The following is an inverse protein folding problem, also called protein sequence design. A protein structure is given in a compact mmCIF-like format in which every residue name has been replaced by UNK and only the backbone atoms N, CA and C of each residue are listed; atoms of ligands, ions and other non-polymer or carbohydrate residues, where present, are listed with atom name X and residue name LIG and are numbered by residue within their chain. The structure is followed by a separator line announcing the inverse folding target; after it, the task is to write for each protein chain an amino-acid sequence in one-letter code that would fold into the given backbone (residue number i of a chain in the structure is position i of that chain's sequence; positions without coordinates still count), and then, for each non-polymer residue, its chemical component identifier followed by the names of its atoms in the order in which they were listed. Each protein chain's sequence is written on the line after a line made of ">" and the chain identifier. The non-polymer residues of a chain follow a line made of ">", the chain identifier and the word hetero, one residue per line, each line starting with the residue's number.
data_IF_818028866479
#
_entry.id   IF_818028866479
#
_cell.length_a   1.000
_cell.length_b   1.000
_cell.length_c   1.000
_cell.angle_alpha   90.00
_cell.angle_beta   90.00
_cell.angle_gamma   90.00
#
_symmetry.space_group_name_H-M   'P 1'
#
loop_
_entity.id
_entity.type
_entity.pdbx_description
1 polymer ?
#
# COMPACT_ATOMS: atom_id res chain seq x y z
N UNK A 1 26.24 19.57 10.93
CA UNK A 1 26.49 17.46 10.67
C UNK A 1 26.74 17.65 9.74
N UNK A 2 27.67 17.07 9.09
CA UNK A 2 27.86 16.47 7.58
C UNK A 2 26.87 15.41 7.31
N UNK A 3 26.12 16.36 6.15
CA UNK A 3 25.27 15.51 5.56
C UNK A 3 25.72 14.02 5.11
N UNK A 4 24.82 12.91 5.89
CA UNK A 4 24.89 11.79 5.15
C UNK A 4 24.83 11.48 3.67
N UNK A 5 25.98 10.75 2.93
CA UNK A 5 25.96 10.81 1.55
C UNK A 5 25.54 9.27 0.72
N UNK A 6 24.00 9.50 0.12
CA UNK A 6 23.70 8.37 -0.45
C UNK A 6 24.60 8.10 -1.59
N UNK A 7 24.83 6.44 -1.54
CA UNK A 7 25.84 5.98 -3.02
C UNK A 7 24.98 5.63 -4.19
N UNK A 8 23.29 4.98 -3.96
CA UNK A 8 22.85 4.88 -5.18
C UNK A 8 21.77 5.58 -5.29
N UNK A 9 20.75 6.15 -5.93
CA UNK A 9 20.02 6.98 -6.07
C UNK A 9 18.63 6.08 -5.60
N UNK A 10 17.76 6.85 -5.02
CA UNK A 10 16.37 6.23 -4.74
C UNK A 10 15.20 6.91 -5.88
N UNK A 11 14.66 5.93 -6.16
CA UNK A 11 13.23 6.56 -6.92
C UNK A 11 12.58 7.13 -6.47
N UNK A 12 12.44 8.20 -6.78
CA UNK A 12 11.53 9.19 -6.80
C UNK A 12 10.52 9.52 -7.21
N UNK A 13 8.78 9.15 -6.95
CA UNK A 13 8.01 9.51 -7.96
C UNK A 13 7.17 10.21 -7.04
N UNK A 14 6.57 11.27 -7.70
CA UNK A 14 6.25 12.57 -6.62
C UNK A 14 4.83 12.22 -7.31
N UNK A 15 3.52 13.29 -7.27
CA UNK A 15 2.68 13.01 -7.29
C UNK A 15 1.64 14.06 -7.44
N UNK A 16 0.28 14.04 -6.63
CA UNK A 16 -0.25 15.27 -7.07
C UNK A 16 -1.45 16.02 -5.62
N UNK A 17 -1.85 17.19 -6.14
CA UNK A 17 -2.40 18.05 -4.87
C UNK A 17 -2.20 18.06 -3.51
N UNK A 18 -2.77 17.94 -2.14
CA UNK A 18 -1.95 18.31 -1.06
C UNK A 18 -1.14 17.17 -0.54
N UNK A 19 -1.01 16.10 -1.15
CA UNK A 19 0.48 15.28 -0.93
C UNK A 19 1.82 15.54 -1.44
N UNK A 20 1.62 16.22 -2.73
CA UNK A 20 2.99 16.73 -3.58
C UNK A 20 3.46 18.30 -2.48
N UNK A 21 2.08 18.57 -1.70
CA UNK A 21 2.68 19.70 -0.98
C UNK A 21 3.34 18.97 0.04
N UNK A 22 2.70 18.10 0.84
CA UNK A 22 3.75 17.52 2.09
C UNK A 22 4.74 17.15 1.54
N UNK A 23 4.87 16.43 0.21
CA UNK A 23 5.89 15.34 -0.07
C UNK A 23 6.97 16.75 0.52
N UNK A 24 7.21 17.73 -0.71
CA UNK A 24 8.12 18.85 -0.60
C UNK A 24 8.36 19.14 0.74
N UNK A 25 7.71 19.47 1.40
CA UNK A 25 7.93 20.03 2.98
C UNK A 25 8.50 18.64 3.96
N UNK A 26 8.34 17.40 3.76
CA UNK A 26 9.03 16.47 4.13
C UNK A 26 10.26 16.79 4.05
N UNK A 27 10.67 16.60 2.32
CA UNK A 27 12.27 16.87 1.91
C UNK A 27 13.10 18.36 2.10
N UNK A 28 12.21 19.23 2.33
CA UNK A 28 12.94 20.68 2.67
C UNK A 28 12.87 20.34 4.21
N UNK A 29 12.31 19.89 4.88
CA UNK A 29 12.68 20.13 6.67
C UNK A 29 13.26 19.07 7.30
N UNK A 30 12.87 18.28 6.93
CA UNK A 30 13.32 16.54 7.42
C UNK A 30 14.39 15.71 6.79
N UNK A 31 14.39 16.10 5.57
CA UNK A 31 15.52 15.36 4.52
C UNK A 31 16.62 15.80 4.38
N UNK A 32 16.47 16.76 3.28
CA UNK A 32 17.48 17.57 2.82
C UNK A 32 18.54 18.34 4.19
N UNK A 33 18.24 19.06 5.24
CA UNK A 33 18.91 19.53 5.93
C UNK A 33 20.04 18.21 6.33
N UNK A 34 19.85 16.83 6.29
CA UNK A 34 20.77 15.70 7.13
C UNK A 34 21.06 14.36 6.39
N UNK A 35 20.55 14.70 4.92
CA UNK A 35 21.07 13.80 3.94
C UNK A 35 21.43 14.03 2.55
N UNK A 36 22.52 14.23 2.23
CA UNK A 36 22.65 14.15 0.70
C UNK A 36 21.94 13.34 -0.51
N UNK A 37 20.37 14.24 -0.34
CA UNK A 37 19.26 13.42 -1.13
C UNK A 37 19.72 12.77 -2.73
N UNK A 38 20.19 11.73 -3.08
CA UNK A 38 20.19 11.33 -4.28
C UNK A 38 19.13 10.33 -5.12
N UNK A 39 18.09 11.15 -5.56
CA UNK A 39 17.18 10.79 -6.26
C UNK A 39 16.49 9.88 -7.91
N UNK A 40 16.38 9.44 -8.21
CA UNK A 40 16.10 9.06 -9.90
C UNK A 40 14.54 9.76 -9.85
N UNK A 41 14.81 11.34 -10.32
CA UNK A 41 13.22 11.90 -10.11
C UNK A 41 12.12 11.06 -11.25
N UNK A 42 10.89 10.93 -10.91
CA UNK A 42 9.47 11.18 -11.97
C UNK A 42 8.18 11.82 -11.30
N UNK A 43 7.86 12.67 -12.22
CA UNK A 43 6.53 13.53 -11.80
C UNK A 43 5.76 12.43 -12.61
N UNK A 44 4.68 12.18 -11.13
CA UNK A 44 3.48 11.23 -11.38
C UNK A 44 2.17 12.12 -11.28
N UNK A 45 2.99 13.36 -10.91
CA UNK A 45 1.32 14.25 -11.29
C UNK A 45 0.55 13.93 -12.31
N UNK A 46 -0.78 14.53 -12.79
CA UNK A 46 -2.00 13.78 -13.57
C UNK A 46 -1.35 14.78 -14.72
N UNK A 47 -1.07 16.16 -14.59
CA UNK A 47 -0.85 17.04 -16.07
C UNK A 47 0.63 16.36 -16.47
N UNK A 48 1.40 16.16 -15.56
CA UNK A 48 2.97 15.95 -16.35
C UNK A 48 2.51 14.25 -17.08
N UNK A 49 1.70 13.39 -16.68
CA UNK A 49 1.55 12.18 -16.66
C UNK A 49 0.31 12.36 -18.36
N UNK A 50 -0.57 13.35 -18.27
CA UNK A 50 -1.29 13.62 -19.40
C UNK A 50 -0.23 14.11 -20.96
N UNK A 51 0.89 14.71 -20.77
CA UNK A 51 1.89 15.33 -21.37
C UNK A 51 2.56 14.30 -22.49
N UNK A 52 3.14 13.39 -21.09
CA UNK A 52 3.99 12.03 -22.02
C UNK A 52 2.92 10.93 -21.89
N UNK A 53 1.54 11.14 -21.91
CA UNK A 53 0.45 9.89 -22.05
C UNK A 53 0.82 8.63 -21.22
N UNK A 54 0.88 9.31 -20.38
CA UNK A 54 1.59 8.11 -19.26
C UNK A 54 2.56 7.04 -19.18
N UNK A 55 3.37 7.85 -19.92
CA UNK A 55 4.62 7.24 -20.21
C UNK A 55 5.63 6.87 -18.94
N UNK A 56 5.73 7.83 -18.35
CA UNK A 56 6.46 8.64 -17.17
C UNK A 56 6.00 7.25 -15.72
N UNK A 57 5.08 6.96 -15.98
CA UNK A 57 4.42 5.70 -15.15
C UNK A 57 5.14 4.49 -15.71
N UNK A 58 5.81 3.86 -16.51
CA UNK A 58 6.05 2.96 -17.00
C UNK A 58 7.55 2.95 -16.84
N UNK A 59 8.30 4.22 -16.84
CA UNK A 59 9.73 4.48 -16.94
C UNK A 59 9.98 4.71 -15.34
N UNK A 60 9.00 4.90 -14.57
CA UNK A 60 9.34 4.94 -12.87
C UNK A 60 9.23 3.60 -12.68
N UNK A 61 8.55 2.58 -13.11
CA UNK A 61 8.33 1.43 -12.41
C UNK A 61 9.87 0.46 -13.14
N UNK A 62 10.29 0.80 -14.30
CA UNK A 62 11.36 0.31 -14.63
C UNK A 62 12.58 0.69 -14.14
N UNK A 63 12.81 2.01 -13.81
CA UNK A 63 13.51 2.53 -13.18
C UNK A 63 13.53 2.11 -11.58
N UNK A 64 12.71 1.72 -10.98
CA UNK A 64 12.03 0.54 -9.55
C UNK A 64 13.12 0.18 -9.73
N UNK A 65 12.81 -1.43 -10.81
CA UNK A 65 13.75 -2.38 -11.01
C UNK A 65 14.78 -2.62 -10.90
N UNK A 66 15.45 -1.70 -11.73
CA UNK A 66 16.99 -0.84 -12.19
C UNK A 66 17.00 -0.50 -10.92
N UNK A 67 16.99 0.33 -9.73
CA UNK A 67 17.36 0.94 -8.47
C UNK A 67 17.48 -0.25 -7.27
N UNK A 68 16.01 -1.10 -7.41
CA UNK A 68 15.76 -2.04 -6.06
C UNK A 68 14.53 -1.45 -5.18
N UNK A 69 14.86 -0.12 -5.26
CA UNK A 69 13.92 0.94 -3.90
C UNK A 69 13.75 2.49 -4.47
N UNK A 70 12.17 2.85 -4.34
CA UNK A 70 11.33 3.64 -4.88
C UNK A 70 10.33 4.13 -3.72
N UNK A 71 10.35 5.38 -3.36
CA UNK A 71 9.63 5.98 -2.64
C UNK A 71 8.22 6.80 -3.85
N UNK A 72 7.13 6.73 -3.50
CA UNK A 72 6.11 7.46 -4.39
C UNK A 72 4.80 8.01 -3.16
N UNK A 73 4.73 9.28 -3.87
CA UNK A 73 3.95 10.39 -3.57
C UNK A 73 1.88 9.85 -3.99
N UNK A 74 1.19 10.07 -3.52
CA UNK A 74 -0.29 9.90 -3.78
C UNK A 74 -0.73 10.32 -5.13
N UNK A 75 -0.90 9.67 -6.12
CA UNK A 75 -1.66 10.33 -7.44
C UNK A 75 -3.23 10.33 -7.90
N UNK A 76 -3.51 10.80 -8.57
CA UNK A 76 -5.16 11.00 -9.08
C UNK A 76 -4.95 9.90 -9.95
N UNK A 77 -6.04 9.46 -9.45
CA UNK A 77 -6.33 8.24 -10.09
C UNK A 77 -7.84 9.01 -11.15
N UNK A 78 -8.35 9.28 -12.26
CA UNK A 78 -8.83 10.26 -13.11
C UNK A 78 -10.51 10.09 -12.93
N UNK A 79 -11.29 10.57 -12.61
CA UNK A 79 -12.69 10.14 -13.12
C UNK A 79 -13.37 11.39 -14.30
N UNK A 80 -15.04 11.33 -14.84
CA UNK A 80 -15.05 11.50 -15.42
C UNK A 80 -15.05 13.32 -15.35
N UNK A 81 -15.02 13.90 -13.73
CA UNK A 81 -15.07 15.18 -13.41
C UNK A 81 -13.39 15.71 -13.58
N UNK A 82 -12.16 14.84 -13.27
CA UNK A 82 -11.13 15.44 -13.47
C UNK A 82 -10.39 15.35 -14.84
N UNK A 83 -11.11 14.56 -15.99
CA UNK A 83 -11.34 14.78 -17.30
C UNK A 83 -11.05 16.17 -17.92
N UNK A 84 -12.44 17.07 -17.14
CA UNK A 84 -12.85 18.18 -17.76
C UNK A 84 -11.72 19.19 -16.76
N UNK A 85 -11.39 19.03 -15.54
CA UNK A 85 -10.92 19.78 -14.10
C UNK A 85 -9.50 20.01 -15.11
N UNK A 86 -9.04 18.60 -15.50
CA UNK A 86 -7.24 19.12 -16.10
C UNK A 86 -7.39 18.74 -17.51
N UNK A 87 -8.64 18.95 -18.41
CA UNK A 87 -8.57 19.09 -19.72
C UNK A 87 -7.67 17.97 -20.14
N UNK A 88 -7.98 16.68 -19.75
CA UNK A 88 -7.24 15.57 -20.00
C UNK A 88 -7.18 14.79 -21.40
N UNK A 89 -6.27 14.30 -21.77
CA UNK A 89 -6.47 13.74 -23.43
C UNK A 89 -7.50 12.00 -23.13
N UNK A 90 -7.39 11.59 -21.89
CA UNK A 90 -8.32 10.38 -21.67
C UNK A 90 -7.94 10.15 -20.60
N UNK A 91 -8.90 9.04 -20.00
CA UNK A 91 -8.88 9.26 -18.38
C UNK A 91 -8.24 7.71 -18.62
N UNK A 92 -6.85 8.31 -17.92
CA UNK A 92 -5.53 7.51 -17.32
C UNK A 92 -5.84 6.36 -16.77
N UNK A 93 -5.27 5.69 -16.54
CA UNK A 93 -5.58 4.42 -15.56
C UNK A 93 -4.93 4.68 -14.51
N UNK A 94 -5.06 4.27 -13.15
CA UNK A 94 -4.42 4.20 -12.08
C UNK A 94 -2.83 3.93 -12.05
N UNK A 95 -1.76 4.77 -11.79
CA UNK A 95 -0.52 4.52 -11.41
C UNK A 95 0.08 3.12 -10.85
N UNK A 96 -0.61 3.57 -9.63
CA UNK A 96 -0.61 2.24 -8.31
C UNK A 96 -1.01 0.85 -9.70
N UNK A 97 -1.77 0.77 -9.89
CA UNK A 97 -2.17 -0.60 -10.55
C UNK A 97 -0.63 -0.91 -11.87
N UNK A 98 -0.83 0.21 -12.62
CA UNK A 98 0.15 -0.10 -13.69
C UNK A 98 1.43 -0.40 -13.00
N UNK A 99 1.99 0.26 -11.94
CA UNK A 99 3.65 -0.05 -11.35
C UNK A 99 3.53 -1.66 -10.96
N UNK A 100 2.06 -1.59 -10.20
CA UNK A 100 2.23 -3.27 -9.34
C UNK A 100 1.49 -4.28 -10.37
N UNK A 101 1.04 -4.05 -11.53
CA UNK A 101 1.53 -4.98 -12.63
C UNK A 101 2.64 -5.00 -13.50
N UNK A 102 3.74 -4.32 -12.92
CA UNK A 102 4.83 -3.94 -13.74
C UNK A 102 5.72 -4.85 -13.12
N UNK A 103 5.65 -4.57 -11.47
CA UNK A 103 6.82 -4.46 -10.42
C UNK A 103 6.46 -6.89 -10.24
N UNK A 104 5.13 -6.53 -10.14
CA UNK A 104 4.38 -7.89 -9.88
C UNK A 104 4.46 -7.88 -7.93
N UNK A 105 4.38 -8.91 -7.39
CA UNK A 105 4.43 -9.06 -5.72
C UNK A 105 3.12 -8.82 -4.94
N UNK A 106 3.27 -8.68 -3.71
CA UNK A 106 2.63 -8.40 -2.61
C UNK A 106 2.52 -7.01 -2.08
N UNK A 107 1.77 -6.35 -2.18
CA UNK A 107 1.71 -5.11 -0.80
C UNK A 107 1.34 -4.77 0.62
N UNK A 108 2.23 -4.80 1.58
CA UNK A 108 2.50 -5.32 2.94
C UNK A 108 1.64 -3.32 3.20
N UNK A 109 0.14 -3.46 4.03
CA UNK A 109 0.03 -2.75 5.42
C UNK A 109 0.03 -2.47 6.29
N UNK A 110 0.83 -1.45 7.36
CA UNK A 110 1.34 -1.92 8.57
C UNK A 110 0.44 -0.34 9.01
N UNK A 111 -0.50 -0.59 9.87
CA UNK A 111 -0.99 0.51 11.06
C UNK A 111 0.31 1.22 12.22
N UNK A 112 0.25 2.08 11.85
CA UNK A 112 1.43 3.16 13.02
C UNK A 112 0.66 3.11 14.18
N UNK A 113 1.06 2.57 14.93
CA UNK A 113 0.40 2.61 16.42
C UNK A 113 1.36 3.60 17.63
N UNK A 114 0.73 4.73 18.34
CA UNK A 114 0.99 5.62 18.61
C UNK A 114 0.29 5.76 20.08
N UNK A 115 0.87 6.12 21.28
CA UNK A 115 0.51 5.84 22.80
C UNK A 115 -0.09 7.48 22.80
N UNK A 116 -1.40 6.71 22.96
CA UNK A 116 -2.24 8.13 23.21
C UNK A 116 -3.57 8.34 22.10
N UNK A 117 -2.88 7.39 21.12
CA UNK A 117 -4.40 7.25 19.77
C UNK A 117 -5.14 6.43 20.40
N UNK A 118 -6.14 6.56 20.39
CA UNK A 118 -7.10 5.09 20.58
C UNK A 118 -7.83 4.54 19.70
N UNK A 119 -7.70 3.22 19.05
CA UNK A 119 -7.98 2.66 18.00
C UNK A 119 -9.79 2.91 18.03
N UNK A 120 -10.71 3.40 17.08
CA UNK A 120 -12.38 2.31 17.19
C UNK A 120 -12.29 0.97 17.44
N UNK A 121 -11.43 -0.05 17.54
CA UNK A 121 -11.43 -1.40 18.35
C UNK A 121 -10.28 -1.25 19.37
N UNK A 122 -10.77 -1.08 21.12
CA UNK A 122 -10.06 -0.88 21.53
C UNK A 122 -9.19 -2.28 22.00
N UNK A 123 -9.22 -3.60 21.84
CA UNK A 123 -9.03 -4.48 21.70
C UNK A 123 -7.80 -4.86 20.98
N UNK A 124 -7.53 -4.19 19.52
CA UNK A 124 -6.07 -4.15 19.19
C UNK A 124 -5.55 -3.46 19.34
N UNK A 125 -4.42 -3.49 19.84
CA UNK A 125 -2.86 -3.12 20.96
C UNK A 125 -1.96 -3.38 20.06
N UNK A 126 -1.95 -4.23 19.12
CA UNK A 126 -0.93 -4.96 18.51
C UNK A 126 -1.39 -4.46 16.70
N UNK A 127 -0.22 -4.32 15.98
CA UNK A 127 -0.05 -4.04 14.37
C UNK A 127 -1.19 -5.53 13.83
N UNK A 128 -2.00 -5.30 12.78
CA UNK A 128 -2.85 -6.14 11.87
C UNK A 128 -1.99 -5.61 10.76
N UNK A 129 -1.09 -6.80 9.97
CA UNK A 129 -0.56 -6.04 8.77
C UNK A 129 -1.59 -6.78 7.72
N UNK A 130 -1.92 -6.50 6.51
CA UNK A 130 -2.38 -6.74 5.45
C UNK A 130 -1.39 -7.19 4.50
N UNK A 131 -1.39 -8.71 4.06
CA UNK A 131 -0.64 -8.66 2.72
C UNK A 131 -1.91 -8.77 1.86
N UNK A 132 -1.76 -8.17 0.59
CA UNK A 132 -2.44 -7.69 -0.16
C UNK A 132 -1.90 -8.59 -1.27
N UNK A 133 -2.16 -9.49 -2.17
CA UNK A 133 -2.19 -9.69 -3.43
C UNK A 133 -2.11 -8.90 -4.51
N UNK A 134 -1.07 -8.37 -5.62
CA UNK A 134 -0.84 -6.86 -6.01
C UNK A 134 -1.72 -7.41 -7.30
N UNK A 135 -1.61 -8.73 -7.98
CA UNK A 135 -2.28 -9.30 -9.41
C UNK A 135 -3.73 -9.76 -9.24
N UNK A 136 -4.53 -9.69 -10.42
CA UNK A 136 -5.51 -10.13 -10.77
C UNK A 136 -6.96 -10.04 -9.80
N UNK A 137 -7.96 -10.84 -10.18
CA UNK A 137 -9.10 -10.23 -9.51
C UNK A 137 -9.93 -9.21 -10.28
N UNK A 138 -10.68 -8.63 -10.00
CA UNK A 138 -11.21 -7.38 -10.58
C UNK A 138 -10.53 -6.20 -11.36
N UNK A 139 -9.14 -6.46 -10.70
CA UNK A 139 -7.95 -5.34 -11.21
C UNK A 139 -7.31 -5.48 -12.67
N UNK A 140 -7.78 -6.67 -12.81
CA UNK A 140 -7.22 -7.23 -14.31
C UNK A 140 -9.03 -8.40 -14.74
N UNK A 141 -9.96 -7.15 -14.52
CA UNK A 141 -10.70 -8.61 -15.16
C UNK A 141 -11.56 -8.15 -17.12
N UNK A 142 -12.29 -8.79 -17.30
CA UNK A 142 -12.79 -8.23 -18.53
C UNK A 142 -14.51 -8.05 -18.67
N UNK A 143 -14.94 -7.26 -18.63
CA UNK A 143 -16.34 -7.13 -18.53
C UNK A 143 -17.46 -6.37 -19.66
N UNK A 144 -18.63 -7.02 -19.98
CA UNK A 144 -19.40 -6.05 -21.03
C UNK A 144 -20.87 -5.61 -20.65
N UNK A 145 -21.28 -5.09 -21.15
CA UNK A 145 -22.98 -5.05 -20.81
C UNK A 145 -23.65 -6.12 -21.82
N UNK A 146 -24.85 -6.62 -21.86
CA UNK A 146 -25.29 -7.47 -22.49
C UNK A 146 -26.66 -7.61 -22.25
N UNK A 147 -27.43 -7.68 -23.70
CA UNK A 147 -28.63 -7.26 -24.10
C UNK A 147 -29.92 -8.58 -23.91
N UNK A 148 -30.84 -8.32 -24.01
CA UNK A 148 -31.78 -9.28 -24.20
C UNK A 148 -31.80 -10.14 -24.98
N UNK A 149 -31.76 -11.62 -24.73
CA UNK A 149 -31.63 -12.63 -25.75
C UNK A 149 -30.42 -12.75 -26.05
N UNK A 150 -29.38 -12.89 -25.42
CA UNK A 150 -27.84 -12.92 -25.21
C UNK A 150 -27.82 -14.14 -24.65
N UNK A 151 -26.89 -14.98 -24.90
CA UNK A 151 -26.54 -16.22 -24.20
C UNK A 151 -24.49 -16.13 -23.76
N UNK A 152 -23.96 -16.40 -22.67
CA UNK A 152 -23.17 -16.11 -22.41
C UNK A 152 -22.54 -17.25 -22.13
N UNK A 153 -21.57 -17.29 -22.62
CA UNK A 153 -20.30 -18.80 -22.11
C UNK A 153 -18.95 -17.82 -21.94
N UNK A 154 -18.33 -18.72 -21.21
CA UNK A 154 -16.69 -18.67 -20.79
C UNK A 154 -16.48 -19.87 -21.61
N UNK A 155 -15.00 -19.27 -22.78
CA UNK A 155 -14.88 -20.37 -23.70
C UNK A 155 -13.00 -20.25 -23.04
N UNK A 156 -12.23 -21.27 -23.10
CA UNK A 156 -10.98 -21.96 -23.00
C UNK A 156 -10.48 -22.24 -24.10
N UNK A 157 -9.92 -21.79 -24.97
CA UNK A 157 -9.35 -23.00 -25.65
C UNK A 157 -7.39 -23.25 -25.74
N UNK A 158 -7.39 -24.44 -25.50
CA UNK A 158 -6.17 -25.24 -24.96
C UNK A 158 -4.82 -25.15 -26.27
N UNK A 159 -3.67 -25.21 -26.14
CA UNK A 159 -2.54 -25.10 -26.91
C UNK A 159 -3.15 -26.01 -28.23
N UNK A 160 -4.02 -26.79 -28.09
CA UNK A 160 -4.08 -27.94 -29.76
C UNK A 160 -5.37 -27.37 -30.33
N UNK A 161 -5.94 -26.83 -29.69
CA UNK A 161 -7.17 -25.61 -30.30
C UNK A 161 -8.43 -26.44 -29.60
N UNK A 162 -8.49 -27.08 -28.74
CA UNK A 162 -9.50 -27.43 -28.06
C UNK A 162 -10.21 -26.49 -27.45
N UNK A 163 -11.53 -26.75 -27.71
CA UNK A 163 -12.43 -25.72 -26.80
C UNK A 163 -13.43 -26.14 -25.86
N UNK A 164 -12.77 -25.84 -24.36
CA UNK A 164 -14.00 -26.12 -23.41
C UNK A 164 -14.55 -24.69 -22.95
N UNK A 165 -16.14 -25.04 -22.90
CA UNK A 165 -17.22 -24.40 -22.82
C UNK A 165 -17.99 -24.72 -21.51
N UNK A 166 -18.46 -23.22 -20.71
CA UNK A 166 -19.26 -23.83 -19.64
C UNK A 166 -19.92 -22.32 -20.26
N UNK A 167 -21.58 -22.33 -19.86
CA UNK A 167 -22.30 -21.01 -19.94
C UNK A 167 -22.62 -20.42 -18.60
N UNK A 168 -22.29 -18.86 -18.83
CA UNK A 168 -22.59 -18.24 -17.64
C UNK A 168 -23.78 -17.90 -17.30
N UNK A 169 -24.29 -17.28 -18.70
CA UNK A 169 -25.65 -16.81 -18.03
C UNK A 169 -26.56 -16.84 -19.28
N UNK A 170 -27.47 -17.68 -19.55
CA UNK A 170 -28.57 -16.98 -20.77
C UNK A 170 -30.04 -15.32 -19.80
N UNK A 171 -29.82 -14.39 -20.83
CA UNK A 171 -30.43 -13.06 -20.66
C UNK A 171 -31.82 -13.19 -21.29
N UNK A 172 -32.73 -13.80 -20.63
CA UNK A 172 -33.96 -13.83 -21.22
C UNK A 172 -34.88 -13.29 -20.20
N UNK A 173 -35.52 -12.05 -21.08
CA UNK A 173 -36.50 -10.96 -20.46
C UNK A 173 -35.66 -9.95 -20.04
N UNK A 174 -34.43 -9.76 -19.94
CA UNK A 174 -33.41 -8.66 -19.08
C UNK A 174 -32.48 -8.18 -20.01
N UNK A 175 -31.78 -7.35 -20.01
CA UNK A 175 -30.67 -6.81 -20.37
C UNK A 175 -29.66 -6.82 -18.83
N UNK A 176 -28.17 -7.01 -19.26
CA UNK A 176 -27.44 -7.36 -17.80
C UNK A 176 -26.23 -7.12 -18.49
N UNK A 177 -24.83 -7.90 -17.20
CA UNK A 177 -23.60 -7.22 -17.51
C UNK A 177 -23.01 -8.88 -16.86
N UNK A 178 -21.96 -9.32 -17.50
CA UNK A 178 -20.85 -10.71 -16.93
C UNK A 178 -19.08 -9.60 -16.82
N UNK A 179 -18.62 -10.35 -16.14
CA UNK A 179 -17.43 -9.91 -15.79
C UNK A 179 -16.35 -11.40 -15.67
N UNK A 180 -15.25 -11.15 -16.57
CA UNK A 180 -14.15 -12.32 -16.46
C UNK A 180 -13.16 -12.25 -15.58
N UNK A 181 -12.79 -12.72 -14.76
CA UNK A 181 -11.69 -12.76 -13.84
C UNK A 181 -10.30 -13.92 -13.93
N UNK A 182 -8.97 -13.77 -13.58
CA UNK A 182 -8.16 -14.47 -14.37
C UNK A 182 -7.10 -14.40 -12.97
N UNK A 183 -6.28 -15.40 -12.74
CA UNK A 183 -5.10 -15.66 -12.09
C UNK A 183 -4.10 -16.44 -12.41
N UNK A 184 -3.00 -16.12 -12.03
CA UNK A 184 -1.68 -17.46 -12.44
C UNK A 184 -1.14 -17.95 -11.25
N UNK A 185 -1.01 -19.40 -11.35
CA UNK A 185 -0.44 -19.98 -11.06
C UNK A 185 0.67 -19.49 -9.79
N UNK A 186 1.60 -18.51 -11.14
CA UNK A 186 2.99 -18.12 -10.56
C UNK A 186 2.79 -16.64 -9.45
N UNK A 187 1.91 -16.32 -10.44
CA UNK A 187 1.93 -15.10 -9.12
C UNK A 187 1.20 -15.71 -7.90
N UNK A 188 -0.07 -16.43 -7.88
CA UNK A 188 -0.20 -17.02 -6.44
C UNK A 188 1.22 -17.88 -5.77
N UNK A 189 2.04 -18.22 -6.29
CA UNK A 189 3.03 -18.78 -5.77
C UNK A 189 3.90 -18.07 -5.25
N UNK A 190 4.18 -16.46 -6.12
CA UNK A 190 4.95 -15.82 -5.68
C UNK A 190 4.26 -15.00 -4.20
N UNK A 191 2.66 -14.31 -4.49
CA UNK A 191 2.65 -13.81 -2.97
C UNK A 191 2.73 -15.11 -2.04
N UNK A 192 2.24 -16.32 -2.11
CA UNK A 192 2.84 -17.23 -0.52
C UNK A 192 3.77 -16.70 -0.30
N UNK A 193 4.69 -17.24 -1.37
CA UNK A 193 6.48 -16.90 -0.60
C UNK A 193 6.68 -15.38 0.24
N UNK A 194 5.91 -14.13 -0.52
CA UNK A 194 6.50 -13.12 -0.25
C UNK A 194 5.86 -13.23 1.38
N UNK A 195 4.21 -13.76 1.19
CA UNK A 195 3.70 -13.50 2.98
C UNK A 195 3.98 -14.35 3.64
N UNK A 196 5.27 -15.55 3.26
CA UNK A 196 5.90 -16.28 4.56
C UNK A 196 7.16 -15.75 5.07
N UNK A 197 7.81 -15.29 3.70
CA UNK A 197 9.23 -14.17 4.22
C UNK A 197 8.82 -13.58 4.81
N UNK A 198 7.83 -12.40 4.73
CA UNK A 198 7.48 -11.63 5.71
C UNK A 198 7.24 -11.73 6.97
N UNK A 199 6.60 -13.01 7.20
CA UNK A 199 6.13 -13.46 8.52
C UNK A 199 7.27 -13.81 9.49
N UNK A 200 8.19 -14.84 8.89
CA UNK A 200 9.37 -15.01 9.19
C UNK A 200 10.06 -13.81 9.90
N UNK A 201 10.32 -13.23 8.68
CA UNK A 201 11.44 -11.70 8.79
C UNK A 201 10.59 -10.28 10.38
N UNK A 202 9.40 -11.00 10.26
CA UNK A 202 8.58 -9.97 11.30
C UNK A 202 8.19 -10.84 12.30
N UNK A 203 8.78 -11.86 12.93
CA UNK A 203 8.02 -13.06 13.74
C UNK A 203 6.68 -12.77 14.07
N UNK A 204 5.72 -12.76 12.92
CA UNK A 204 4.47 -12.78 13.21
C UNK A 204 3.62 -14.24 12.45
N UNK A 205 2.55 -14.39 12.91
CA UNK A 205 2.02 -15.35 12.52
C UNK A 205 0.88 -15.00 11.17
N UNK A 206 0.97 -15.50 10.51
CA UNK A 206 0.29 -15.74 9.07
C UNK A 206 -1.11 -16.18 8.83
N UNK A 207 -1.71 -15.47 8.55
CA UNK A 207 -3.56 -15.46 8.43
C UNK A 207 -3.99 -15.78 6.58
N UNK A 208 -4.44 -16.37 6.29
CA UNK A 208 -4.81 -16.65 5.11
C UNK A 208 -6.07 -16.94 4.63
N UNK A 209 -7.05 -15.86 4.14
CA UNK A 209 -8.40 -16.38 3.82
C UNK A 209 -8.53 -16.06 2.47
N UNK A 210 -9.96 -16.85 2.36
CA UNK A 210 -10.16 -16.78 0.61
C UNK A 210 -11.59 -17.43 0.92
N UNK A 211 -12.15 -17.04 0.21
CA UNK A 211 -13.99 -18.03 -0.03
C UNK A 211 -14.30 -19.67 -0.82
N UNK A 212 -13.13 -20.53 -0.26
CA UNK A 212 -13.00 -21.61 -1.57
C UNK A 212 -14.74 -22.61 -1.39
N UNK A 213 -14.72 -22.25 -0.55
CA UNK A 213 -16.63 -23.18 -0.14
C UNK A 213 -17.20 -22.47 -1.33
N UNK A 214 -17.47 -21.31 -1.58
CA UNK A 214 -18.23 -21.00 -2.64
C UNK A 214 -17.39 -20.60 -4.33
N UNK A 215 -16.13 -20.05 -3.94
CA UNK A 215 -14.92 -20.30 -5.22
C UNK A 215 -14.54 -21.75 -5.56
N UNK A 216 -15.36 -22.52 -5.56
CA UNK A 216 -14.61 -23.96 -5.82
C UNK A 216 -13.39 -24.05 -6.27
N UNK A 217 -13.17 -23.07 -7.40
CA UNK A 217 -11.90 -23.36 -8.37
C UNK A 217 -10.84 -22.37 -8.22
N UNK A 218 -11.52 -21.47 -8.07
CA UNK A 218 -10.59 -19.55 -8.05
C UNK A 218 -9.90 -19.59 -6.71
N UNK A 219 -11.01 -19.58 -5.68
CA UNK A 219 -10.34 -19.53 -4.47
C UNK A 219 -9.87 -20.59 -3.64
N UNK A 220 -10.54 -22.10 -3.88
CA UNK A 220 -9.53 -22.76 -3.77
C UNK A 220 -7.84 -23.36 -4.52
N UNK A 221 -7.84 -23.26 -5.51
CA UNK A 221 -6.32 -22.97 -6.46
C UNK A 221 -5.62 -22.43 -5.25
N UNK A 222 -6.22 -21.10 -4.71
CA UNK A 222 -4.97 -19.86 -4.41
C UNK A 222 -4.35 -20.68 -2.39
N UNK A 223 -5.57 -21.54 -2.11
CA UNK A 223 -5.79 -22.51 -0.62
C UNK A 223 -4.55 -23.50 -0.98
N UNK A 224 -4.58 -24.37 -2.35
CA UNK A 224 -3.73 -25.55 -2.23
C UNK A 224 -2.60 -25.04 -2.71
N UNK A 225 -1.95 -24.06 -3.38
CA UNK A 225 -0.62 -23.30 -3.73
C UNK A 225 0.26 -22.93 -2.13
N UNK A 226 -1.30 -22.31 -1.54
CA UNK A 226 -0.51 -21.76 -0.40
C UNK A 226 -0.39 -22.75 0.20
N UNK A 227 -0.83 -23.78 0.81
CA UNK A 227 -0.24 -24.87 1.21
C UNK A 227 0.31 -26.36 0.81
N UNK A 228 0.65 -26.24 -0.30
CA UNK A 228 1.71 -26.78 -0.89
C UNK A 228 2.98 -26.25 -0.71
N UNK A 229 3.04 -24.86 -0.60
CA UNK A 229 4.64 -23.96 -0.73
C UNK A 229 4.88 -24.19 0.74
N UNK A 230 3.67 -24.11 1.63
CA UNK A 230 4.22 -24.21 3.36
C UNK A 230 4.89 -25.02 3.74
N UNK A 231 4.13 -26.35 2.99
CA UNK A 231 4.47 -28.16 3.42
C UNK A 231 5.77 -27.88 2.78
N UNK A 232 6.08 -27.50 1.86
CA UNK A 232 7.40 -27.82 1.30
C UNK A 232 8.83 -27.08 1.59
N UNK A 233 8.44 -25.49 2.11
CA UNK A 233 9.58 -24.71 1.86
C UNK A 233 9.41 -24.22 3.06
N UNK A 234 8.60 -23.83 4.10
CA UNK A 234 8.35 -22.92 5.28
C UNK A 234 8.15 -23.63 6.54
N UNK A 235 7.35 -25.01 6.72
CA UNK A 235 6.99 -25.43 7.87
C UNK A 235 7.73 -25.72 9.12
N UNK A 236 9.03 -26.16 8.58
CA UNK A 236 10.32 -26.05 9.44
C UNK A 236 10.74 -24.52 9.65
N UNK A 237 10.39 -23.93 9.08
CA UNK A 237 11.30 -22.64 9.56
C UNK A 237 10.15 -21.87 10.51
N UNK A 238 8.87 -21.46 10.12
CA UNK A 238 7.65 -21.50 10.78
C UNK A 238 7.70 -22.03 11.90
N UNK A 239 7.95 -23.48 12.12
CA UNK A 239 8.27 -24.28 13.59
C UNK A 239 9.32 -23.98 14.65
N UNK A 240 10.47 -23.67 13.92
CA UNK A 240 11.72 -23.05 14.09
C UNK A 240 11.66 -21.59 15.07
N UNK A 241 10.97 -20.63 14.13
CA UNK A 241 10.69 -19.46 14.89
C UNK A 241 9.29 -19.47 15.37
N UNK A 242 8.64 -20.09 16.23
CA UNK A 242 7.47 -20.70 17.06
C UNK A 242 6.24 -19.53 16.31
N UNK A 243 6.18 -19.32 15.15
CA UNK A 243 5.02 -18.82 14.13
C UNK A 243 4.49 -19.57 13.81
N UNK A 244 2.82 -19.35 13.54
CA UNK A 244 2.26 -20.20 12.50
C UNK A 244 1.42 -19.42 11.53
N UNK A 245 0.80 -20.82 10.79
CA UNK A 245 0.64 -20.23 9.53
C UNK A 245 -1.11 -20.96 9.78
N UNK A 246 -2.16 -20.20 9.14
CA UNK A 246 -3.71 -20.57 9.64
C UNK A 246 -4.18 -20.32 7.76
N UNK A 247 -5.21 -21.34 7.63
CA UNK A 247 -6.07 -21.03 6.40
C UNK A 247 -7.12 -20.93 7.57
N UNK A 248 -8.88 -19.93 6.94
CA UNK A 248 -9.95 -19.67 7.35
C UNK A 248 -10.48 -19.22 5.89
N UNK A 249 -11.92 -19.32 6.04
CA UNK A 249 -12.82 -18.77 5.28
C UNK A 249 -12.98 -16.72 5.52
N UNK A 250 -13.06 -16.36 4.49
CA UNK A 250 -12.75 -14.94 4.75
C UNK A 250 -13.62 -14.17 5.85
N UNK A 251 -14.63 -14.74 5.88
CA UNK A 251 -15.61 -14.20 6.57
C UNK A 251 -15.41 -14.75 7.79
N UNK A 252 -15.26 -15.80 8.30
CA UNK A 252 -14.60 -16.42 9.67
C UNK A 252 -13.64 -15.25 10.33
N UNK A 253 -12.22 -15.10 9.19
CA UNK A 253 -11.19 -14.17 9.50
C UNK A 253 -11.78 -12.80 9.83
N UNK A 254 -12.92 -12.43 9.17
CA UNK A 254 -13.57 -11.10 9.29
C UNK A 254 -13.68 -11.07 11.17
N UNK A 255 -14.32 -11.89 11.71
CA UNK A 255 -15.00 -11.97 12.95
C UNK A 255 -14.13 -12.31 14.00
N UNK A 256 -12.79 -13.29 13.32
CA UNK A 256 -11.77 -13.12 14.51
C UNK A 256 -11.03 -12.41 14.17
N UNK A 257 -10.38 -11.27 13.24
CA UNK A 257 -9.70 -10.11 13.26
C UNK A 257 -10.39 -9.15 14.14
N UNK A 258 -11.63 -8.51 14.05
CA UNK A 258 -12.67 -7.91 15.25
C UNK A 258 -12.43 -8.35 16.98
N UNK A 259 -12.16 -9.71 17.00
CA UNK A 259 -12.38 -10.26 18.33
C UNK A 259 -10.77 -10.39 18.82
N UNK A 260 -9.71 -10.05 17.79
CA UNK A 260 -8.41 -10.02 18.40
C UNK A 260 -7.88 -9.01 19.09
N UNK A 261 -6.70 -9.47 19.40
CA UNK A 261 -5.66 -7.95 19.84
C UNK A 261 -4.78 -7.41 18.63
N UNK A 262 -4.74 -8.18 17.57
CA UNK A 262 -3.85 -7.85 16.56
C UNK A 262 -2.76 -8.75 16.79
N UNK A 263 -1.37 -8.62 15.68
CA UNK A 263 -0.03 -9.16 15.73
C UNK A 263 0.02 -10.22 15.10
N UNK A 264 -0.22 -9.76 13.92
CA UNK A 264 -0.14 -11.33 12.67
C UNK A 264 -0.89 -10.47 11.57
N UNK A 265 0.03 -11.21 10.59
CA UNK A 265 -0.45 -10.62 8.78
C UNK A 265 -1.36 -11.53 8.78
N UNK A 266 -2.49 -11.10 7.78
CA UNK A 266 -3.49 -10.99 7.31
C UNK A 266 -3.65 -11.03 5.55
N UNK A 267 -3.10 -11.92 5.25
CA UNK A 267 -3.10 -12.01 3.72
C UNK A 267 -4.18 -12.20 3.32
N UNK A 268 -4.39 -11.45 1.49
CA UNK A 268 -5.65 -11.70 0.97
C UNK A 268 -5.49 -11.37 -0.20
N UNK A 269 -6.56 -11.81 -1.10
CA UNK A 269 -6.76 -11.59 -2.50
C UNK A 269 -6.73 -10.22 -2.57
N UNK A 270 -6.39 -9.65 -4.21
CA UNK A 270 -6.35 -8.38 -4.61
C UNK A 270 -7.43 -7.46 -4.13
N UNK A 271 -8.59 -7.72 -4.49
CA UNK A 271 -9.79 -6.74 -3.92
C UNK A 271 -9.98 -7.34 -2.31
N UNK A 272 -10.10 -8.20 -1.84
CA UNK A 272 -10.22 -8.37 -0.49
C UNK A 272 -9.10 -7.56 0.50
N UNK A 273 -8.13 -7.94 0.08
CA UNK A 273 -7.04 -6.91 0.44
C UNK A 273 -6.95 -5.68 0.53
N UNK A 274 -7.50 -4.85 -0.77
CA UNK A 274 -7.88 -3.32 -0.82
C UNK A 274 -8.88 -3.19 0.16
N UNK A 275 -9.85 -3.90 0.08
CA UNK A 275 -11.09 -2.96 1.35
C UNK A 275 -10.43 -3.53 2.80
N UNK A 276 -10.09 -4.95 3.18
CA UNK A 276 -9.56 -5.23 4.42
C UNK A 276 -8.87 -4.05 4.81
N UNK A 277 -8.04 -3.39 4.12
CA UNK A 277 -6.64 -2.43 4.23
C UNK A 277 -7.51 -1.80 4.89
N UNK A 278 -8.36 -1.10 4.07
CA UNK A 278 -8.97 0.23 4.44
C UNK A 278 -9.77 0.52 5.47
N UNK A 279 -10.34 -0.75 5.66
CA UNK A 279 -11.38 -1.12 6.93
C UNK A 279 -10.42 -1.10 8.00
N UNK A 280 -8.98 -1.96 8.30
CA UNK A 280 -8.04 -2.05 9.29
C UNK A 280 -7.50 -0.48 10.00
N UNK A 281 -7.09 0.14 8.35
CA UNK A 281 -6.55 1.24 8.81
C UNK A 281 -7.66 2.22 9.48
N UNK A 282 -9.38 2.42 8.99
CA UNK A 282 -10.29 2.88 9.44
C UNK A 282 -10.05 2.77 11.11
N UNK A 283 -10.47 1.57 11.62
CA UNK A 283 -10.39 1.23 12.75
C UNK A 283 -9.21 1.38 13.80
N UNK A 284 -7.79 1.59 12.82
CA UNK A 284 -6.44 2.43 13.70
C UNK A 284 -7.19 3.41 14.33
N UNK A 285 -7.98 4.22 13.32
CA UNK A 285 -8.42 5.85 13.96
C UNK A 285 -8.09 6.41 12.06
N UNK A 286 -7.15 6.07 11.45
CA UNK A 286 -6.38 7.10 10.22
C UNK A 286 -6.11 6.25 9.01
N UNK A 287 -6.10 6.59 8.22
CA UNK A 287 -5.37 5.85 6.50
C UNK A 287 -4.42 6.72 6.81
N UNK A 288 -3.80 7.73 7.15
CA UNK A 288 -3.01 8.87 7.00
C UNK A 288 -1.64 8.15 8.20
N UNK A 289 -2.05 6.99 8.97
CA UNK A 289 -1.20 5.80 10.16
C UNK A 289 -1.20 4.63 9.71
N UNK A 290 -0.93 4.56 8.12
CA UNK A 290 -1.17 3.66 7.60
C UNK A 290 0.06 3.68 6.73
N UNK A 291 0.96 2.86 7.22
CA UNK A 291 2.41 2.53 5.76
C UNK A 291 1.98 1.47 4.85
N UNK A 292 2.63 1.64 3.28
CA UNK A 292 2.53 0.39 2.05
C UNK A 292 3.39 0.17 2.28
N UNK A 293 3.93 -1.20 1.89
CA UNK A 293 5.24 -1.08 1.13
C UNK A 293 4.65 -2.81 -0.46
N UNK A 294 5.17 -2.20 -1.52
CA UNK A 294 5.25 -3.11 -2.44
C UNK A 294 6.29 -4.12 -2.43
N UNK A 295 6.41 -5.27 -2.17
CA UNK A 295 7.48 -5.96 -2.69
C UNK A 295 7.39 -7.05 -3.49
N UNK A 296 8.09 -6.93 -5.02
CA UNK A 296 8.65 -7.69 -5.79
C UNK A 296 8.90 -9.29 -5.94
N UNK A 297 8.85 -10.09 -6.19
CA UNK A 297 9.45 -11.30 -6.00
C UNK A 297 10.79 -11.51 -6.54
N UNK A 298 11.61 -10.28 -6.85
CA UNK A 298 13.05 -10.27 -7.03
C UNK A 298 13.46 -9.36 -6.52
N UNK A 299 12.76 -8.68 -4.93
CA UNK A 299 13.46 -8.26 -4.06
C UNK A 299 13.45 -6.63 -4.38
N UNK A 300 12.52 -6.24 -4.76
CA UNK A 300 12.45 -5.22 -5.27
C UNK A 300 11.17 -4.25 -4.13
N UNK A 301 11.29 -3.07 -4.16
CA UNK A 301 10.53 -2.25 -2.99
C UNK A 301 9.97 -0.93 -3.85
N UNK A 302 8.53 -0.83 -3.60
CA UNK A 302 8.30 0.85 -3.40
C UNK A 302 7.07 1.02 -1.95
N UNK A 303 7.81 1.98 -1.77
CA UNK A 303 7.55 2.42 -0.21
C UNK A 303 6.42 3.54 -0.76
N UNK A 304 5.24 3.58 -0.30
CA UNK A 304 3.97 4.54 -0.80
C UNK A 304 3.15 4.81 0.90
N UNK A 305 2.17 5.95 0.73
CA UNK A 305 1.03 5.99 2.02
C UNK A 305 0.21 5.31 1.25
N UNK A 306 -0.89 4.56 2.28
CA UNK A 306 -2.05 3.93 1.68
C UNK A 306 -3.14 5.35 1.58
N UNK A 307 -3.34 6.48 1.82
CA UNK A 307 -4.05 7.15 1.18
C UNK A 307 -4.28 7.66 0.13
N UNK A 308 -4.97 8.89 -0.46
CA UNK A 308 -5.23 9.30 -1.62
C UNK A 308 -4.13 10.75 -0.94
N UNK A 309 -4.72 11.77 -2.29
CA UNK A 309 -4.41 12.86 -2.66
C UNK A 309 -4.41 14.05 -1.80
N UNK A 310 -5.47 13.57 -0.85
CA UNK A 310 -6.06 14.88 0.07
C UNK A 310 -6.60 16.20 -0.62
N UNK A 311 -7.65 15.75 -1.88
CA UNK A 311 -8.06 16.71 -2.39
C UNK A 311 -8.61 17.94 -1.81
N UNK A 312 -9.40 17.57 -0.51
CA UNK A 312 -10.30 18.77 0.26
C UNK A 312 -9.41 19.61 0.70
N UNK A 313 -7.86 19.33 1.01
CA UNK A 313 -7.23 20.09 1.80
C UNK A 313 -6.66 20.77 0.58
N UNK A 314 -6.65 20.21 -0.47
CA UNK A 314 -5.67 21.12 -1.61
C UNK A 314 -6.37 22.20 -2.02
N UNK A 315 -7.78 22.26 -2.12
CA UNK A 315 -8.64 23.40 -2.34
C UNK A 315 -8.53 24.47 -1.23
N UNK A 316 -8.56 23.64 -0.09
CA UNK A 316 -8.20 24.82 0.97
C UNK A 316 -6.75 25.50 0.66
N UNK A 317 -6.08 24.96 0.29
CA UNK A 317 -4.74 25.29 0.27
C UNK A 317 -4.36 26.30 -1.05
N UNK A 318 -5.19 25.96 -1.80
CA UNK A 318 -5.15 27.16 -3.01
C UNK A 318 -5.85 28.47 -2.68
N UNK A 319 -6.41 28.09 -1.62
CA UNK A 319 -7.36 29.63 -1.17
C UNK A 319 -6.55 30.27 -0.29
N UNK A 320 -5.34 30.15 0.50
CA UNK A 320 -4.27 30.69 1.47
C UNK A 320 -4.44 29.92 2.65
N UNK A 321 -5.75 29.29 2.74
CA UNK A 321 -5.88 28.33 3.98
C UNK A 321 -5.00 27.68 4.89
N UNK A 322 -4.83 27.62 6.11
CA UNK A 322 -3.69 26.34 6.67
C UNK A 322 -4.30 25.32 6.77
N UNK A 323 -3.52 24.63 6.37
CA UNK A 323 -4.40 23.01 6.55
C UNK A 323 -3.60 22.42 7.21
N UNK A 324 -4.04 21.20 8.68
CA UNK A 324 -3.82 20.15 9.27
C UNK A 324 -4.18 19.17 8.92
N UNK A 325 -3.21 18.59 7.98
CA UNK A 325 -3.15 17.55 7.55
C UNK A 325 -1.84 16.35 8.20
N UNK A 326 -2.15 15.40 8.07
CA UNK A 326 -1.60 14.49 8.57
C UNK A 326 -0.79 13.57 7.57
N UNK A 327 0.95 13.87 7.92
CA UNK A 327 2.16 13.86 7.18
C UNK A 327 2.67 12.42 7.51
N UNK A 328 1.86 11.89 8.22
CA UNK A 328 2.77 10.04 9.32
C UNK A 328 3.32 9.80 8.09
N UNK A 329 2.15 9.05 7.19
CA UNK A 329 2.52 7.98 6.73
C UNK A 329 3.43 8.16 5.48
N UNK A 330 3.15 9.56 4.95
CA UNK A 330 4.16 9.88 3.65
C UNK A 330 5.30 10.18 4.21
N UNK A 331 5.93 10.56 5.46
CA UNK A 331 7.16 10.38 6.00
C UNK A 331 7.75 8.77 6.71
N UNK A 332 6.36 8.15 6.77
CA UNK A 332 6.97 6.73 6.88
C UNK A 332 7.53 5.99 5.64
N UNK A 333 7.16 6.33 4.42
CA UNK A 333 7.17 6.02 3.15
C UNK A 333 8.51 6.18 2.93
N UNK A 334 9.28 7.81 3.02
CA UNK A 334 10.28 8.06 2.92
C UNK A 334 11.56 6.96 4.13
N UNK A 335 11.01 7.67 5.32
CA UNK A 335 12.08 6.85 6.14
C UNK A 335 11.83 5.27 5.74
N UNK A 336 10.72 4.42 5.28
CA UNK A 336 10.82 2.76 5.26
C UNK A 336 12.12 2.78 3.54
N UNK A 337 11.54 3.76 2.49
CA UNK A 337 12.66 3.75 1.35
C UNK A 337 13.83 4.18 1.87
N UNK A 338 14.49 5.13 2.46
CA UNK A 338 15.96 5.64 3.33
C UNK A 338 16.37 4.21 3.82
N UNK A 339 15.15 3.39 4.68
CA UNK A 339 16.46 2.56 5.55
C UNK A 339 16.18 1.29 4.69
N UNK A 340 15.85 0.78 3.73
CA UNK A 340 15.69 0.19 2.80
C UNK A 340 16.92 0.11 1.96
N UNK A 341 17.51 1.32 1.17
CA UNK A 341 18.44 1.64 0.72
C UNK A 341 19.32 1.84 1.04
N UNK A 342 19.22 2.25 2.63
CA UNK A 342 20.31 1.73 3.60
C UNK A 342 21.14 0.78 3.40
N UNK A 343 19.95 -0.25 3.73
CA UNK A 343 20.61 -1.85 3.73
C UNK A 343 21.30 -2.24 2.43
N UNK A 344 20.61 -1.83 0.99
CA UNK A 344 21.02 -2.57 0.24
C UNK A 344 22.35 -1.87 -0.25
N UNK A 345 22.70 -0.62 0.22
CA UNK A 345 23.97 0.03 0.06
C UNK A 345 25.32 -0.33 1.40
N UNK A 346 24.57 -0.90 2.60
CA UNK A 346 25.64 -1.16 3.80
C UNK A 346 25.83 -0.23 4.33
N UNK A 347 25.21 1.24 4.42
CA UNK A 347 25.05 2.54 4.83
C UNK A 347 23.96 2.47 5.98
N UNK A 348 24.45 1.92 7.13
CA UNK A 348 24.25 1.95 8.66
C UNK A 348 23.83 3.39 9.22
N UNK A 349 23.88 4.29 8.62
CA UNK A 349 24.01 5.78 9.15
C UNK A 349 22.69 6.21 8.81
N UNK A 350 22.65 5.69 7.25
CA UNK A 350 20.88 6.02 6.57
C UNK A 350 20.00 4.86 7.09
N UNK A 351 20.04 4.39 7.53
CA UNK A 351 19.15 3.14 8.09
C UNK A 351 18.91 3.70 9.72
N UNK A 352 19.79 4.13 10.24
CA UNK A 352 20.03 4.84 11.42
C UNK A 352 19.42 6.10 11.79
N UNK A 353 19.85 6.82 10.84
CA UNK A 353 18.69 8.11 10.44
C UNK A 353 17.36 7.99 10.49
N UNK A 354 16.73 6.72 9.28
CA UNK A 354 15.49 6.91 9.48
C UNK A 354 14.96 6.37 10.57
N UNK A 355 14.96 5.69 11.63
CA UNK A 355 15.13 4.95 12.57
C UNK A 355 14.74 6.22 13.54
N UNK A 356 15.64 6.86 13.44
CA UNK A 356 15.38 8.23 14.73
C UNK A 356 14.25 9.40 13.91
N UNK A 357 14.04 9.67 12.92
CA UNK A 357 13.15 9.94 11.94
C UNK A 357 11.40 9.52 12.45
N UNK A 358 11.77 8.19 12.35
CA UNK A 358 10.23 7.79 12.91
C UNK A 358 9.74 7.82 14.24
N UNK A 359 11.10 7.42 15.40
CA UNK A 359 10.99 7.97 16.51
C UNK A 359 10.45 9.38 16.79
N UNK A 360 11.27 10.09 16.29
CA UNK A 360 11.18 11.62 16.44
C UNK A 360 9.68 12.21 16.22
N UNK A 361 8.56 11.45 15.19
CA UNK A 361 7.89 11.12 14.87
C UNK A 361 6.67 11.13 15.73
N UNK A 362 6.71 9.63 16.16
CA UNK A 362 6.24 9.64 17.08
C UNK A 362 6.07 9.87 18.74
N UNK A 363 7.60 10.12 19.21
CA UNK A 363 7.47 11.14 20.02
C UNK A 363 7.06 12.61 20.24
N UNK A 364 6.60 13.24 18.74
CA UNK A 364 5.79 14.67 18.82
C UNK A 364 4.20 14.03 18.77
N UNK A 365 4.32 13.05 18.67
CA UNK A 365 2.40 12.97 19.03
C UNK A 365 1.89 12.05 20.29
N UNK A 366 2.64 11.36 20.44
CA UNK A 366 2.76 10.88 22.01
C UNK A 366 3.15 11.93 23.20
N UNK A 367 4.05 13.24 23.12
CA UNK A 367 3.78 14.20 23.87
C UNK A 367 2.96 15.65 23.80
N UNK A 368 1.73 15.17 22.82
CA UNK A 368 0.82 15.70 22.59
C UNK A 368 0.46 16.51 21.34
N UNK A 369 1.50 17.00 20.63
CA UNK A 369 1.73 18.02 19.45
C UNK A 369 0.62 16.78 18.15
N UNK A 370 0.02 17.38 17.53
CA UNK A 370 -0.61 16.57 16.12
C UNK A 370 -1.59 16.92 15.74
N UNK A 371 -1.89 16.57 14.38
CA UNK A 371 -2.34 17.16 13.26
C UNK A 371 -3.93 16.69 13.73
N UNK A 372 -5.35 17.58 13.15
CA UNK A 372 -6.32 17.41 13.22
C UNK A 372 -7.29 16.49 13.71
N UNK A 373 -6.72 15.22 12.81
CA UNK A 373 -7.32 13.90 12.60
C UNK A 373 -6.95 13.01 13.90
N UNK A 374 -5.83 13.12 14.00
CA UNK A 374 -5.16 12.50 15.34
C UNK A 374 -5.61 13.42 16.60
N UNK A 375 -5.45 14.74 16.48
CA UNK A 375 -6.23 15.00 17.83
C UNK A 375 -7.81 15.03 18.39
N UNK A 376 -8.61 14.30 17.53
CA UNK A 376 -9.89 13.91 17.99
C UNK A 376 -9.88 12.90 18.30
N UNK A 377 -8.55 11.54 17.97
CA UNK A 377 -8.68 10.10 18.38
C UNK A 377 -7.99 10.40 19.74
N UNK A 378 -7.05 11.44 19.96
CA UNK A 378 -6.44 11.21 21.09
C UNK A 378 -6.87 11.18 22.27
N UNK A 379 -6.71 10.34 23.47
CA UNK A 379 -6.52 10.52 24.97
C UNK A 379 -5.83 11.36 25.76
N UNK A 380 -4.73 11.62 25.21
CA UNK A 380 -3.94 12.10 25.75
C UNK A 380 -4.34 14.26 26.39
N UNK A 381 -4.48 14.07 27.49
CA UNK A 381 -4.98 15.29 28.43
C UNK A 381 -3.78 16.83 27.84
N UNK A 382 -2.83 16.36 27.11
CA UNK A 382 -2.26 18.22 27.42
C UNK A 382 -2.10 18.10 25.50
N UNK A 383 -2.99 17.78 25.16
CA UNK A 383 -2.47 17.64 23.37
C UNK A 383 -3.38 19.15 23.12
N UNK A 384 -2.29 19.46 21.72
CA UNK A 384 -2.24 20.62 20.70
C UNK A 384 -2.80 20.32 19.28
N UNK A 385 -3.71 20.86 19.15
CA UNK A 385 -3.85 20.37 17.21
C UNK A 385 -2.74 21.98 16.52
N UNK A 386 -2.36 21.45 15.71
CA UNK A 386 -1.14 22.22 14.71
C UNK A 386 -1.46 21.89 13.54
N UNK A 387 -1.11 22.93 12.57
CA UNK A 387 -1.24 22.70 11.42
C UNK A 387 0.01 21.93 10.73
N UNK A 388 -0.08 21.50 9.23
CA UNK A 388 1.01 20.51 8.53
C UNK A 388 2.54 20.70 9.33
N UNK A 389 2.66 22.38 8.72
CA UNK A 389 4.07 22.42 8.51
C UNK A 389 4.61 22.47 10.55
N UNK A 390 3.74 22.96 11.21
CA UNK A 390 4.62 23.50 12.18
C UNK A 390 4.27 21.83 13.13
N UNK A 391 3.53 20.59 12.30
CA UNK A 391 3.81 19.26 12.71
C UNK A 391 5.28 19.14 12.42
N UNK A 392 5.63 19.24 11.34
CA UNK A 392 7.02 18.47 10.58
C UNK A 392 7.71 19.44 11.53
N UNK A 393 7.79 20.76 11.50
CA UNK A 393 9.31 21.38 12.52
C UNK A 393 9.43 21.01 13.75
N UNK A 394 7.94 20.47 14.18
CA UNK A 394 8.03 20.11 15.62
C UNK A 394 8.78 18.39 15.76
N UNK A 395 8.45 17.96 14.92
CA UNK A 395 8.97 16.43 14.67
C UNK A 395 10.96 16.84 14.05
N UNK A 396 11.12 17.98 13.32
CA UNK A 396 12.32 17.89 13.68
C UNK A 396 13.06 18.63 14.36
N UNK A 397 12.75 19.67 15.54
CA UNK A 397 13.02 19.94 16.52
C UNK A 397 13.34 18.21 17.44
N UNK A 398 12.48 17.75 17.51
CA UNK A 398 13.00 16.00 18.53
C UNK A 398 14.16 15.42 17.62
N UNK A 399 14.01 15.46 16.48
CA UNK A 399 15.26 14.93 15.47
C UNK A 399 16.30 15.40 16.01
N UNK A 400 16.46 16.74 15.55
CA UNK A 400 17.89 17.12 16.41
C UNK A 400 18.30 16.64 17.58
N UNK A 401 17.39 16.36 18.65
CA UNK A 401 18.04 15.49 20.11
C UNK A 401 18.79 14.36 19.86
N UNK A 402 18.51 13.46 18.79
CA UNK A 402 18.41 12.03 18.58
C UNK A 402 19.47 12.09 18.00
N UNK A 403 19.89 13.03 17.34
CA UNK A 403 20.89 13.21 16.24
C UNK A 403 22.17 13.37 16.83
#
# INVERSE_FOLDING_TARGET
>A
MEKIKMTTPLVEMDGDEMTRIIWKMIKDILLIPYVDLKTEYYDLGLEYRNETNDKVTFDSAEATKKYGVAVKCATITPNAARMTEYNLKEMWKSPNGTIRAILDGTVFRTPIIVKGITPYIPTWTKPITIARHAYGDVYKNTEMQVKDGSKCELVCTDANGVETRSVIHDFDGTDGIIQGLHNTDKSIASFARSCFNFALDTKQDLWFATKDTISKKYDHRFKDIFAEIFEAEYKEKFDDAGIEYFYTLIDDAVARVVRSEGGYIWACKNYDGDVMSDMVATAYGSLAMMTSVLVSPEGVYEYEAAHGTVQRHYYKHLKGETTSTNSVATLFAWTGALRKRGELDGLAELSAFADKLEQATIQTIEEGVMTGDLYLLSNLENKKKVDTETFLREVAVRLEKLL
#
